data_IF_326288867833
#
_entry.id   IF_326288867833
#
_cell.length_a   1.000
_cell.length_b   1.000
_cell.length_c   1.000
_cell.angle_alpha   90.00
_cell.angle_beta   90.00
_cell.angle_gamma   90.00
#
_symmetry.space_group_name_H-M   'P 1'
#
loop_
_entity.id
_entity.type
_entity.pdbx_description
1 polymer ?
#
# COMPACT_ATOMS: atom_id res chain seq x y z
N UNK A 1 -10.01 18.67 -6.45
CA UNK A 1 -10.77 17.47 -6.93
C UNK A 1 -9.77 16.76 -6.60
N UNK A 2 -9.76 15.25 -5.85
CA UNK A 2 -8.63 14.03 -5.80
C UNK A 2 -9.08 12.84 -6.26
N UNK A 3 -9.78 12.88 -7.58
CA UNK A 3 -9.49 11.94 -8.32
C UNK A 3 -8.44 12.08 -9.68
N UNK A 4 -8.12 11.13 -9.36
CA UNK A 4 -6.76 11.16 -10.70
C UNK A 4 -7.44 10.20 -11.58
N UNK A 5 -7.09 10.74 -12.92
CA UNK A 5 -7.37 9.52 -14.10
C UNK A 5 -5.39 8.60 -14.53
N UNK A 6 -5.30 7.89 -14.78
CA UNK A 6 -4.10 7.33 -15.38
C UNK A 6 -4.91 6.27 -16.04
N UNK A 7 -3.75 6.34 -17.79
CA UNK A 7 -3.79 5.64 -18.27
C UNK A 7 -1.92 4.50 -18.05
N UNK A 8 -2.25 3.86 -17.46
CA UNK A 8 -1.16 2.71 -17.15
C UNK A 8 -0.07 2.25 -18.27
N UNK A 9 1.09 2.45 -18.07
CA UNK A 9 2.05 1.85 -18.85
C UNK A 9 2.21 0.92 -20.02
N UNK A 10 2.61 0.44 -19.46
CA UNK A 10 2.44 -1.18 -19.93
C UNK A 10 1.43 -1.88 -19.62
N UNK A 11 0.10 -2.33 -18.75
CA UNK A 11 -1.20 -2.99 -19.43
C UNK A 11 -2.07 -1.77 -20.16
N UNK A 12 -1.69 -0.92 -19.47
CA UNK A 12 -2.58 0.07 -21.02
C UNK A 12 -4.12 0.05 -19.98
N UNK A 13 -4.29 0.04 -18.72
CA UNK A 13 -5.38 0.17 -17.79
C UNK A 13 -5.67 1.25 -17.79
N UNK A 14 -6.86 1.39 -17.79
CA UNK A 14 -7.38 2.76 -17.03
C UNK A 14 -7.93 2.82 -15.68
N UNK A 15 -7.07 3.64 -14.85
CA UNK A 15 -7.62 3.82 -13.35
C UNK A 15 -8.30 5.31 -13.07
N UNK A 16 -9.22 5.36 -12.27
CA UNK A 16 -10.07 6.52 -12.09
C UNK A 16 -10.21 6.41 -10.72
N UNK A 17 -9.68 7.28 -10.02
CA UNK A 17 -10.10 7.19 -8.57
C UNK A 17 -9.41 7.99 -7.19
N UNK A 18 -9.52 8.30 -6.25
CA UNK A 18 -8.45 8.63 -5.46
C UNK A 18 -7.59 7.82 -4.81
N UNK A 19 -5.94 8.14 -5.39
CA UNK A 19 -5.23 7.26 -5.38
C UNK A 19 -4.64 7.01 -4.29
N UNK A 20 -5.42 6.59 -3.04
CA UNK A 20 -4.89 6.09 -1.55
C UNK A 20 -5.52 4.90 -1.57
N UNK A 21 -4.69 3.90 -1.07
CA UNK A 21 -4.61 2.08 -1.21
C UNK A 21 -4.19 1.97 0.16
N UNK A 22 -5.54 1.16 0.68
CA UNK A 22 -4.66 0.45 1.65
C UNK A 22 -3.96 -0.79 1.82
N UNK A 23 -3.32 -1.00 2.60
CA UNK A 23 -1.78 -1.62 2.59
C UNK A 23 -2.77 -3.45 2.15
N UNK A 24 -2.06 -4.21 1.69
CA UNK A 24 -1.97 -5.60 1.86
C UNK A 24 -1.27 -6.20 2.91
N UNK A 25 -1.71 -5.74 4.32
CA UNK A 25 -1.40 -6.78 5.52
C UNK A 25 -3.01 -7.06 5.94
N UNK A 26 -2.98 -8.23 6.71
CA UNK A 26 -4.22 -9.20 6.83
C UNK A 26 -4.75 -8.69 7.96
N UNK A 27 -4.60 -7.20 8.61
CA UNK A 27 -4.85 -6.45 9.39
C UNK A 27 -5.39 -5.16 8.77
N UNK A 28 -5.28 -4.99 7.58
CA UNK A 28 -6.28 -3.57 6.95
C UNK A 28 -6.77 -4.23 5.10
N UNK A 29 -5.82 -4.92 4.68
CA UNK A 29 -6.24 -4.98 2.96
C UNK A 29 -7.64 -6.48 3.41
N UNK A 30 -8.36 -5.69 3.75
CA UNK A 30 -9.69 -6.87 3.86
C UNK A 30 -10.65 -6.53 2.74
N UNK A 31 -11.45 -8.12 2.38
CA UNK A 31 -13.02 -7.47 2.01
C UNK A 31 -13.59 -6.56 2.23
N UNK A 32 -14.06 -6.04 3.87
CA UNK A 32 -14.83 -5.23 4.22
C UNK A 32 -14.43 -4.16 3.82
N UNK A 33 -12.70 -3.71 4.29
CA UNK A 33 -12.15 -2.46 3.91
C UNK A 33 -12.32 -2.35 2.25
N UNK A 34 -12.49 -3.07 1.45
CA UNK A 34 -12.71 -2.73 -0.65
C UNK A 34 -14.19 -2.36 -0.36
N UNK A 35 -14.84 -2.63 -0.09
CA UNK A 35 -16.26 -2.32 0.15
C UNK A 35 -16.39 -1.26 0.80
N UNK A 36 -15.73 -0.45 2.17
CA UNK A 36 -15.77 0.61 2.34
C UNK A 36 -15.23 2.03 1.86
N UNK A 37 -13.83 1.33 1.35
CA UNK A 37 -13.07 2.54 0.76
C UNK A 37 -13.25 2.46 -0.68
N UNK A 38 -14.59 1.61 -1.45
CA UNK A 38 -14.85 1.74 -2.89
C UNK A 38 -16.14 2.76 -2.50
N UNK A 39 -16.72 3.27 -1.89
CA UNK A 39 -17.80 4.18 -1.80
C UNK A 39 -17.22 5.51 -1.58
N UNK A 40 -15.87 5.77 -1.98
CA UNK A 40 -14.90 6.80 -1.60
C UNK A 40 -14.16 7.09 -2.94
N UNK A 41 -14.42 6.26 -4.07
CA UNK A 41 -13.33 6.12 -5.20
C UNK A 41 -11.69 5.45 -4.74
N UNK A 42 -11.46 5.21 -3.19
CA UNK A 42 -10.53 4.60 -2.51
C UNK A 42 -10.25 3.01 -3.02
N UNK A 43 -9.00 2.32 -3.09
CA UNK A 43 -8.69 1.69 -3.09
C UNK A 43 -7.92 0.76 -2.06
N UNK A 44 -7.12 -1.06 -2.22
CA UNK A 44 -7.06 -1.71 -1.53
C UNK A 44 -6.58 -2.50 -1.92
N UNK A 45 -5.24 -2.92 -1.41
CA UNK A 45 -4.54 -4.22 -1.60
C UNK A 45 -4.74 -5.22 -0.93
N UNK A 46 -5.52 -6.33 -1.33
CA UNK A 46 -6.17 -7.34 -0.53
C UNK A 46 -4.88 -8.32 -0.19
N UNK A 47 -5.22 -8.26 1.03
CA UNK A 47 -3.57 -9.45 1.57
C UNK A 47 -3.78 -10.77 1.23
N UNK A 48 -2.61 -11.16 0.87
CA UNK A 48 -2.55 -13.15 0.31
C UNK A 48 -3.04 -14.01 0.83
N UNK A 49 -3.35 -14.16 1.91
CA UNK A 49 -3.71 -14.68 3.04
C UNK A 49 -4.97 -15.42 3.31
N UNK A 50 -5.94 -14.74 2.24
CA UNK A 50 -7.15 -15.29 2.21
C UNK A 50 -6.89 -16.67 1.18
N UNK A 51 -7.63 -17.75 1.54
CA UNK A 51 -7.69 -19.13 0.66
C UNK A 51 -8.36 -18.67 -0.77
N UNK A 52 -8.34 -19.48 -1.75
CA UNK A 52 -8.65 -19.51 -2.98
C UNK A 52 -10.29 -19.32 -3.09
N UNK A 53 -10.86 -20.37 -2.07
CA UNK A 53 -12.15 -20.36 -1.94
C UNK A 53 -12.87 -19.12 -1.96
N UNK A 54 -12.16 -18.49 -0.74
CA UNK A 54 -12.75 -16.74 -0.32
C UNK A 54 -12.69 -16.04 -1.29
N UNK A 55 -11.71 -15.81 -1.80
CA UNK A 55 -10.67 -15.23 -3.39
C UNK A 55 -12.17 -14.93 -4.22
N UNK A 56 -12.38 -16.54 -4.88
CA UNK A 56 -13.47 -16.52 -5.68
C UNK A 56 -15.09 -16.28 -5.51
N UNK A 57 -15.56 -16.74 -3.97
CA UNK A 57 -16.74 -16.51 -3.46
C UNK A 57 -16.96 -15.01 -3.45
N UNK A 58 -15.98 -14.20 -2.56
CA UNK A 58 -16.31 -12.81 -2.89
C UNK A 58 -15.78 -12.13 -4.35
N UNK A 59 -15.24 -12.08 -5.06
CA UNK A 59 -15.56 -11.79 -6.41
C UNK A 59 -16.19 -12.00 -7.54
N UNK A 60 -16.85 -13.41 -6.83
CA UNK A 60 -17.98 -13.84 -8.03
C UNK A 60 -19.61 -13.00 -7.15
N UNK A 61 -19.21 -13.02 -6.15
CA UNK A 61 -20.73 -12.10 -4.94
C UNK A 61 -20.62 -10.22 -5.15
N UNK A 62 -19.61 -10.02 -5.93
CA UNK A 62 -19.74 -8.76 -6.26
C UNK A 62 -20.58 -8.16 -6.86
N UNK A 63 -21.80 -6.99 -6.32
CA UNK A 63 -22.67 -6.51 -7.17
C UNK A 63 -21.81 -5.18 -7.80
N UNK A 64 -21.22 -4.42 -7.40
CA UNK A 64 -19.97 -3.56 -7.80
C UNK A 64 -18.80 -3.65 -7.66
N UNK A 65 -17.90 -3.53 -8.31
CA UNK A 65 -16.40 -4.02 -8.29
C UNK A 65 -15.62 -2.59 -8.05
N UNK A 66 -15.14 -2.81 -6.48
CA UNK A 66 -14.18 -1.85 -5.98
C UNK A 66 -12.51 -2.24 -6.79
N UNK A 67 -12.36 -1.00 -6.45
CA UNK A 67 -10.81 -1.24 -7.25
C UNK A 67 -9.90 -2.25 -5.98
N UNK A 68 -9.42 -3.10 -6.31
CA UNK A 68 -9.09 -4.07 -5.68
C UNK A 68 -7.82 -4.66 -6.00
N UNK A 69 -6.27 -4.67 -5.33
CA UNK A 69 -5.29 -5.17 -6.05
C UNK A 69 -5.29 -6.78 -5.55
N UNK A 70 -5.14 -7.78 -5.96
CA UNK A 70 -4.94 -9.08 -5.95
C UNK A 70 -3.42 -9.12 -5.26
N UNK A 71 -3.09 -9.46 -4.21
CA UNK A 71 -1.55 -9.50 -3.89
C UNK A 71 -1.33 -10.58 -3.39
N UNK A 72 0.17 -11.07 -4.07
CA UNK A 72 0.91 -12.14 -4.03
C UNK A 72 2.40 -12.02 -3.79
N UNK A 73 3.34 -12.80 -3.50
CA UNK A 73 4.82 -13.40 -3.45
C UNK A 73 5.48 -13.57 -4.31
N UNK A 74 6.29 -14.35 -4.74
CA UNK A 74 6.93 -15.12 -6.12
C UNK A 74 7.30 -16.38 -5.49
N UNK A 75 6.50 -17.15 -4.73
CA UNK A 75 6.33 -18.34 -4.47
C UNK A 75 5.97 -19.41 -5.85
N UNK A 76 6.30 -20.27 -6.05
CA UNK A 76 5.49 -21.15 -7.13
C UNK A 76 4.14 -21.46 -6.41
N UNK A 77 3.95 -21.41 -5.19
CA UNK A 77 2.41 -21.84 -4.50
C UNK A 77 1.49 -20.37 -4.15
N UNK A 78 1.86 -19.17 -4.57
CA UNK A 78 1.79 -18.09 -4.64
C UNK A 78 0.84 -17.99 -6.16
N UNK A 79 2.02 -18.15 -7.21
CA UNK A 79 1.50 -17.91 -8.40
C UNK A 79 0.17 -19.32 -9.10
N UNK A 80 0.39 -20.37 -8.32
CA UNK A 80 -0.33 -21.48 -8.39
C UNK A 80 -2.19 -21.19 -8.12
N UNK A 81 -1.85 -20.93 -6.71
CA UNK A 81 -2.67 -19.95 -6.44
C UNK A 81 -3.77 -18.74 -7.13
N UNK A 82 -2.56 -17.79 -7.86
CA UNK A 82 -3.51 -16.85 -8.25
C UNK A 82 -3.92 -17.18 -9.49
N UNK A 83 -3.29 -18.11 -10.43
CA UNK A 83 -3.73 -18.57 -11.44
C UNK A 83 -5.16 -19.60 -11.26
N UNK A 84 -5.44 -20.35 -10.27
CA UNK A 84 -6.59 -20.72 -9.48
C UNK A 84 -7.47 -19.63 -9.31
N UNK A 85 -7.17 -18.99 -8.93
CA UNK A 85 -8.49 -17.61 -8.75
C UNK A 85 -8.64 -16.81 -9.92
N UNK A 86 -7.70 -16.74 -10.99
CA UNK A 86 -8.26 -16.18 -12.33
C UNK A 86 -8.90 -16.94 -13.07
N UNK A 87 -8.55 -18.30 -13.17
CA UNK A 87 -9.75 -19.10 -13.59
C UNK A 87 -11.04 -19.50 -13.21
N UNK A 88 -11.11 -19.26 -11.91
CA UNK A 88 -12.75 -19.64 -11.21
C UNK A 88 -13.51 -18.57 -11.34
N UNK A 89 -12.83 -17.28 -11.34
CA UNK A 89 -13.41 -15.94 -11.10
C UNK A 89 -12.87 -14.83 -13.03
N UNK A 90 -12.99 -15.33 -13.71
CA UNK A 90 -12.49 -14.83 -15.22
C UNK A 90 -13.29 -13.54 -15.12
N UNK A 91 -11.85 -12.42 -15.19
CA UNK A 91 -12.05 -11.16 -15.55
C UNK A 91 -12.12 -10.01 -14.21
N UNK A 92 -12.22 -10.99 -12.97
CA UNK A 92 -12.36 -10.11 -11.48
C UNK A 92 -11.34 -9.49 -11.22
N UNK A 93 -9.83 -10.25 -11.50
CA UNK A 93 -8.86 -9.45 -11.01
C UNK A 93 -8.46 -8.63 -12.49
N UNK A 94 -8.47 -7.32 -12.27
CA UNK A 94 -7.45 -6.35 -13.14
C UNK A 94 -6.40 -5.53 -12.52
N UNK A 95 -6.07 -5.81 -11.21
CA UNK A 95 -4.91 -5.07 -11.19
C UNK A 95 -4.32 -6.01 -9.87
N UNK A 96 -2.64 -6.00 -10.21
CA UNK A 96 -2.37 -7.15 -8.86
C UNK A 96 -0.96 -6.52 -8.46
N UNK A 97 -0.63 -7.02 -6.80
CA UNK A 97 0.24 -6.02 -6.17
C UNK A 97 1.01 -7.51 -5.93
N UNK A 98 2.69 -7.77 -6.42
CA UNK A 98 3.74 -8.43 -6.69
C UNK A 98 4.49 -7.92 -5.74
N UNK A 99 4.05 -8.32 -3.82
CA UNK A 99 5.01 -7.89 -2.64
C UNK A 99 5.79 -8.64 -2.34
N UNK A 100 7.22 -7.97 -2.12
CA UNK A 100 8.48 -8.70 -1.06
C UNK A 100 9.18 -7.72 -0.68
N UNK A 101 9.44 -7.99 0.56
CA UNK A 101 10.30 -7.47 1.35
C UNK A 101 11.66 -6.62 0.72
N UNK A 102 12.44 -7.17 -0.37
CA UNK A 102 13.29 -7.14 -0.96
C UNK A 102 13.07 -7.12 -2.58
N UNK A 103 12.86 -5.80 -3.02
CA UNK A 103 12.89 -5.80 -4.41
C UNK A 103 14.44 -6.12 -5.64
N UNK A 104 15.08 -6.34 -4.75
CA UNK A 104 16.39 -5.98 -5.32
C UNK A 104 17.24 -7.28 -5.61
N UNK A 105 16.42 -8.07 -5.96
CA UNK A 105 17.06 -9.70 -6.62
C UNK A 105 16.44 -9.61 -7.55
N UNK A 106 17.29 -10.38 -8.82
CA UNK A 106 17.03 -10.55 -10.16
C UNK A 106 15.96 -11.78 -10.05
N UNK A 107 15.79 -12.72 -9.13
CA UNK A 107 14.43 -13.46 -9.62
C UNK A 107 13.26 -12.80 -8.97
N UNK A 108 12.92 -11.40 -8.48
CA UNK A 108 11.96 -10.58 -8.26
C UNK A 108 12.10 -10.04 -9.44
N UNK A 109 12.78 -9.30 -10.20
CA UNK A 109 12.89 -8.88 -11.94
C UNK A 109 12.18 -9.55 -12.37
N UNK A 110 13.10 -10.80 -12.55
CA UNK A 110 12.51 -12.19 -14.05
C UNK A 110 11.37 -12.35 -13.35
N UNK A 111 10.64 -12.32 -12.53
CA UNK A 111 8.97 -13.08 -12.25
C UNK A 111 8.08 -11.77 -12.50
N UNK A 112 8.52 -10.46 -12.54
CA UNK A 112 8.01 -9.72 -13.15
C UNK A 112 7.69 -9.81 -13.93
N UNK A 113 9.13 -9.73 -15.23
CA UNK A 113 8.21 -9.99 -16.56
C UNK A 113 7.85 -11.04 -16.95
N UNK A 114 7.69 -11.70 -16.19
CA UNK A 114 7.30 -13.73 -16.61
C UNK A 114 5.79 -13.14 -16.78
N UNK A 115 5.33 -12.71 -15.25
CA UNK A 115 4.07 -12.03 -14.97
C UNK A 115 3.12 -11.17 -16.35
N UNK A 116 4.69 -10.05 -16.62
CA UNK A 116 3.91 -8.90 -17.71
C UNK A 116 3.47 -10.00 -18.49
N UNK A 117 4.56 -11.16 -19.52
CA UNK A 117 4.78 -11.97 -20.40
C UNK A 117 3.00 -12.76 -20.35
N UNK A 118 3.07 -12.75 -19.50
CA UNK A 118 1.79 -14.16 -19.35
C UNK A 118 0.31 -13.29 -19.38
N UNK A 119 0.71 -12.45 -18.82
CA UNK A 119 -0.93 -11.44 -18.42
C UNK A 119 -0.34 -9.93 -19.01
N UNK A 120 -0.67 -9.58 -20.31
CA UNK A 120 -0.19 -8.83 -21.02
C UNK A 120 -1.33 -7.26 -20.26
N UNK A 121 -2.60 -7.49 -20.19
CA UNK A 121 -3.75 -6.60 -19.33
C UNK A 121 -3.70 -6.62 -18.27
N UNK A 122 -2.83 -7.12 -17.21
CA UNK A 122 -2.87 -6.82 -15.54
C UNK A 122 -2.00 -5.71 -15.36
N UNK A 123 -3.08 -5.04 -14.45
CA UNK A 123 -2.29 -3.56 -13.83
C UNK A 123 -1.28 -4.17 -12.91
N UNK A 124 -0.11 -4.19 -12.89
CA UNK A 124 0.90 -4.86 -11.93
C UNK A 124 1.23 -3.38 -10.95
N UNK A 125 1.75 -3.89 -9.89
CA UNK A 125 2.24 -2.92 -8.86
C UNK A 125 2.94 -3.74 -8.27
N UNK A 126 4.60 -3.84 -8.04
CA UNK A 126 5.17 -4.45 -7.53
C UNK A 126 6.51 -3.73 -6.91
N UNK A 127 7.40 -4.36 -5.66
CA UNK A 127 8.28 -3.49 -4.73
C UNK A 127 8.13 -4.71 -3.53
N UNK A 128 9.07 -4.19 -2.59
CA UNK A 128 9.57 -2.96 -2.51
C UNK A 128 10.95 -2.32 -2.84
N UNK A 129 10.68 -1.36 -3.48
CA UNK A 129 12.59 -0.38 -3.28
C UNK A 129 12.42 1.01 -3.22
N UNK A 130 13.71 1.71 -3.01
CA UNK A 130 13.77 2.95 -2.38
C UNK A 130 14.17 3.45 -3.78
N UNK A 131 14.90 3.02 -4.30
CA UNK A 131 16.14 3.78 -5.63
C UNK A 131 16.00 3.84 -6.75
N UNK A 132 15.79 5.19 -7.81
CA UNK A 132 15.64 5.52 -8.99
C UNK A 132 15.94 4.34 -9.98
N UNK A 133 17.36 3.70 -10.23
CA UNK A 133 17.47 2.78 -10.40
C UNK A 133 16.68 0.97 -10.61
N UNK A 134 16.64 0.79 -9.67
CA UNK A 134 15.81 -0.53 -9.34
C UNK A 134 14.06 0.42 -10.15
N UNK A 135 13.96 1.43 -9.71
CA UNK A 135 12.14 1.75 -9.79
C UNK A 135 12.30 1.50 -11.56
N UNK A 136 13.40 2.19 -12.29
CA UNK A 136 13.64 2.07 -13.40
C UNK A 136 13.12 0.23 -14.30
N UNK A 137 14.24 -0.45 -13.54
CA UNK A 137 14.10 -1.77 -14.02
C UNK A 137 13.24 -2.33 -13.60
N UNK A 138 12.28 -2.19 -13.01
CA UNK A 138 11.04 -2.78 -12.39
C UNK A 138 9.75 -2.56 -13.85
N UNK A 139 10.19 -0.81 -13.65
CA UNK A 139 9.02 -0.67 -14.68
C UNK A 139 9.39 -1.25 -16.19
N UNK A 140 10.89 -1.34 -16.52
CA UNK A 140 11.00 -1.85 -17.58
C UNK A 140 10.67 -3.47 -17.93
N UNK A 141 11.06 -3.97 -16.65
CA UNK A 141 10.64 -5.52 -16.22
C UNK A 141 8.57 -5.70 -16.58
N UNK A 142 8.27 -4.56 -17.01
CA UNK A 142 6.68 -4.61 -16.42
C UNK A 142 5.73 -3.83 -15.79
N UNK A 143 6.37 -3.34 -14.99
CA UNK A 143 5.91 -2.95 -13.61
C UNK A 143 4.89 -1.95 -14.26
N UNK A 144 3.74 -1.29 -14.04
CA UNK A 144 3.18 -0.20 -14.08
C UNK A 144 3.01 0.64 -13.20
N UNK A 145 2.95 0.54 -11.97
CA UNK A 145 3.67 1.03 -10.74
C UNK A 145 3.98 0.44 -9.77
N UNK A 146 5.78 1.17 -9.81
CA UNK A 146 6.34 0.62 -8.33
C UNK A 146 6.03 1.06 -7.05
N UNK A 147 6.25 0.22 -6.07
CA UNK A 147 6.13 0.40 -4.58
C UNK A 147 6.99 0.68 -4.03
N UNK A 148 7.26 1.87 -3.19
CA UNK A 148 8.11 2.17 -2.86
C UNK A 148 8.17 2.35 -1.27
N UNK A 149 9.34 1.97 -0.77
CA UNK A 149 9.62 1.84 0.63
C UNK A 149 10.38 0.86 1.76
N UNK A 150 11.30 1.02 2.21
CA UNK A 150 11.73 0.43 3.05
C UNK A 150 12.09 0.35 4.43
N UNK A 151 11.25 0.07 5.64
CA UNK A 151 11.16 0.38 6.82
C UNK A 151 10.63 1.87 7.67
N UNK A 152 9.61 2.18 6.41
CA UNK A 152 9.18 3.14 6.97
C UNK A 152 7.99 3.39 7.71
N UNK A 153 7.20 2.15 7.70
CA UNK A 153 6.15 1.71 8.51
C UNK A 153 6.18 1.79 10.02
N UNK A 154 4.60 2.15 10.54
CA UNK A 154 4.60 2.53 11.71
C UNK A 154 5.00 1.20 12.75
N UNK A 155 4.34 -0.13 12.30
CA UNK A 155 4.88 -1.36 12.91
C UNK A 155 6.41 -2.24 12.50
N UNK A 156 7.01 -1.09 11.34
CA UNK A 156 8.46 -1.76 10.85
C UNK A 156 9.70 -1.43 11.68
N UNK A 157 10.07 -3.07 11.65
CA UNK A 157 11.24 -2.40 13.28
C UNK A 157 12.52 -2.92 11.62
N UNK A 158 12.75 -3.24 10.88
CA UNK A 158 13.70 -3.20 9.62
C UNK A 158 14.74 -2.36 10.08
N UNK A 159 14.52 -1.38 9.81
CA UNK A 159 15.63 -0.11 10.23
C UNK A 159 16.54 -0.48 11.43
N UNK A 160 15.43 -0.89 12.97
CA UNK A 160 16.44 -1.38 13.94
C UNK A 160 16.84 -2.40 13.81
N UNK A 161 16.46 -3.62 13.22
CA UNK A 161 17.15 -4.56 13.06
C UNK A 161 18.34 -5.17 12.05
N UNK A 162 17.86 -4.50 10.90
CA UNK A 162 18.72 -4.43 10.09
C UNK A 162 19.99 -3.56 9.48
N UNK A 163 19.30 -2.22 9.91
CA UNK A 163 20.17 -1.01 9.15
C UNK A 163 19.59 -0.52 8.12
N UNK A 164 18.60 -1.13 7.36
CA UNK A 164 18.50 -0.75 5.97
C UNK A 164 17.02 -0.25 6.01
N UNK A 165 17.08 1.29 5.58
CA UNK A 165 16.01 2.12 5.05
C UNK A 165 16.49 3.15 4.78
N UNK A 166 15.39 4.28 4.00
CA UNK A 166 15.49 4.94 3.65
C UNK A 166 14.59 6.30 3.87
N UNK A 167 14.84 7.41 3.86
CA UNK A 167 13.98 8.22 4.16
C UNK A 167 13.14 8.66 3.08
N UNK A 168 11.73 8.61 3.72
CA UNK A 168 10.37 8.14 2.50
C UNK A 168 10.18 9.17 1.72
N UNK A 169 10.07 10.68 2.42
CA UNK A 169 10.27 11.57 1.65
C UNK A 169 11.13 11.76 0.06
N UNK A 170 12.43 11.28 0.34
CA UNK A 170 13.39 11.29 -0.59
C UNK A 170 13.62 10.45 -1.63
N UNK A 171 13.11 9.18 -0.87
CA UNK A 171 12.62 7.81 -1.38
C UNK A 171 11.35 8.36 -3.04
N UNK A 172 10.71 8.71 -2.22
CA UNK A 172 9.47 9.39 -3.39
C UNK A 172 9.90 10.22 -4.64
N UNK A 173 11.03 11.17 -4.14
CA UNK A 173 11.15 12.17 -4.76
C UNK A 173 12.06 11.47 -6.14
N UNK A 174 13.15 10.92 -5.46
CA UNK A 174 13.80 9.81 -6.12
C UNK A 174 13.38 8.89 -7.27
N UNK A 175 12.61 8.18 -6.78
CA UNK A 175 11.74 7.39 -7.05
C UNK A 175 10.70 7.68 -8.51
N UNK A 176 9.67 8.65 -8.17
CA UNK A 176 9.16 9.38 -8.68
C UNK A 176 9.54 10.07 -9.98
N UNK A 177 10.89 10.64 -10.19
CA UNK A 177 11.71 11.02 -10.82
C UNK A 177 11.95 10.28 -12.23
N UNK A 178 12.30 9.34 -11.76
CA UNK A 178 12.84 8.31 -12.58
C UNK A 178 11.63 7.40 -13.42
N UNK A 179 10.62 6.81 -12.10
CA UNK A 179 9.33 6.48 -12.84
C UNK A 179 8.81 7.32 -13.99
N UNK A 180 8.73 8.57 -13.75
CA UNK A 180 7.74 9.53 -14.48
C UNK A 180 8.71 9.73 -15.78
N UNK A 181 10.21 9.79 -15.72
CA UNK A 181 10.57 9.61 -16.84
C UNK A 181 10.51 8.58 -17.87
N UNK A 182 10.28 7.56 -17.34
CA UNK A 182 9.67 6.22 -18.31
C UNK A 182 7.85 6.53 -18.86
N UNK A 183 7.11 6.89 -18.18
CA UNK A 183 6.13 6.92 -18.16
C UNK A 183 5.08 5.71 -17.31
N UNK A 184 6.41 5.66 -16.42
CA UNK A 184 5.70 4.68 -14.97
C UNK A 184 5.23 5.26 -13.77
N UNK A 185 4.35 4.92 -13.03
CA UNK A 185 3.89 5.71 -11.54
C UNK A 185 4.61 5.23 -10.51
N UNK A 186 4.61 5.58 -9.01
CA UNK A 186 5.17 5.09 -8.12
C UNK A 186 3.91 5.33 -6.99
N UNK A 187 3.94 4.12 -6.10
CA UNK A 187 2.94 4.32 -5.07
C UNK A 187 4.16 3.89 -4.03
N UNK A 188 3.80 5.07 -2.78
CA UNK A 188 4.27 5.58 -1.20
C UNK A 188 3.71 4.56 -0.52
N UNK A 189 4.58 3.76 -0.15
CA UNK A 189 4.27 2.81 0.68
C UNK A 189 5.11 2.93 2.35
N UNK A 190 4.11 3.34 3.32
CA UNK A 190 4.26 3.53 4.41
C UNK A 190 5.26 4.87 5.12
N UNK A 191 4.96 4.72 6.31
CA UNK A 191 5.37 6.43 6.66
C UNK A 191 4.52 7.62 7.12
N UNK A 192 3.35 7.12 6.44
CA UNK A 192 1.92 8.13 6.57
C UNK A 192 1.47 7.89 7.68
N UNK A 193 1.35 8.81 8.85
CA UNK A 193 0.65 8.78 10.25
C UNK A 193 -0.81 9.78 10.36
N UNK A 194 -1.17 10.62 9.59
CA UNK A 194 -1.65 12.01 9.63
C UNK A 194 -1.73 12.36 8.12
N UNK A 195 -2.85 12.76 8.08
CA UNK A 195 -3.33 13.23 6.70
C UNK A 195 -2.01 14.37 5.68
N UNK A 196 -1.33 15.49 6.73
CA UNK A 196 -0.42 15.99 6.36
C UNK A 196 0.78 15.07 5.51
N UNK A 197 0.76 14.08 5.66
CA UNK A 197 2.50 13.21 5.65
C UNK A 197 1.64 12.56 4.60
N UNK A 198 0.13 12.63 3.83
CA UNK A 198 -0.19 11.85 2.77
C UNK A 198 -0.05 13.35 1.54
N UNK A 199 -0.46 13.87 1.78
CA UNK A 199 -0.29 15.20 1.09
C UNK A 199 1.24 15.78 1.10
N UNK A 200 2.60 15.47 1.40
CA UNK A 200 3.80 15.30 1.11
C UNK A 200 3.96 14.26 0.63
N UNK A 201 3.70 13.31 0.51
CA UNK A 201 3.83 12.20 -0.33
C UNK A 201 3.33 12.95 -1.64
N UNK A 202 2.40 12.91 -1.99
CA UNK A 202 1.96 13.62 -3.62
C UNK A 202 2.65 14.84 -4.10
N UNK A 203 2.72 15.64 -3.06
CA UNK A 203 3.51 16.54 -3.06
C UNK A 203 4.85 16.15 -3.37
N UNK A 204 5.72 15.55 -2.81
CA UNK A 204 6.97 14.85 -3.04
C UNK A 204 6.79 13.90 -4.50
N UNK A 205 5.70 13.97 -5.44
CA UNK A 205 5.50 12.92 -6.60
C UNK A 205 5.08 11.35 -6.76
N UNK A 206 4.68 11.12 -5.77
CA UNK A 206 3.85 10.40 -5.38
C UNK A 206 2.41 9.90 -6.27
N UNK A 207 1.99 8.70 -7.23
CA UNK A 207 0.85 9.08 -7.95
C UNK A 207 0.09 8.22 -6.72
N UNK A 208 -0.20 7.55 -6.29
CA UNK A 208 -0.69 6.32 -5.19
C UNK A 208 0.23 6.77 -3.74
N UNK A 209 -0.59 6.72 -3.01
CA UNK A 209 -0.08 6.72 -1.80
C UNK A 209 -0.95 5.17 -0.59
N UNK A 210 -0.09 4.45 -0.31
CA UNK A 210 -0.54 3.06 0.70
C UNK A 210 -0.33 3.29 2.26
N UNK A 211 -1.62 3.01 2.37
CA UNK A 211 -1.67 3.06 4.04
C UNK A 211 -2.08 1.78 4.69
N UNK A 212 -1.29 1.79 6.36
CA UNK A 212 -1.45 0.60 6.85
C UNK A 212 -1.90 0.92 8.27
N UNK A 213 -1.74 1.58 9.47
CA UNK A 213 -1.84 1.78 10.89
C UNK A 213 -2.56 2.86 10.48
N UNK A 214 -3.02 4.02 9.53
CA UNK A 214 -3.89 4.97 9.52
C UNK A 214 -5.34 4.29 9.03
N UNK A 215 -5.65 3.08 8.71
CA UNK A 215 -6.77 2.45 8.19
C UNK A 215 -6.62 1.17 9.07
N UNK A 216 -5.95 0.78 9.98
CA UNK A 216 -5.93 -0.40 10.95
C UNK A 216 -6.80 0.44 12.21
N UNK A 217 -7.20 -0.61 12.70
CA UNK A 217 -7.89 -0.85 14.32
C UNK A 217 -9.60 -0.06 13.95
N UNK A 218 -10.09 -0.57 12.81
CA UNK A 218 -11.60 0.10 12.26
C UNK A 218 -12.41 -1.08 12.29
N UNK A 219 -13.54 -0.80 12.31
CA UNK A 219 -14.51 -2.62 12.12
C UNK A 219 -14.38 -3.08 11.12
N UNK A 220 -13.84 -2.31 9.72
CA UNK A 220 -13.39 -2.72 8.30
C UNK A 220 -12.17 -3.79 8.97
N UNK A 221 -11.36 -3.46 9.78
CA UNK A 221 -9.84 -3.84 9.94
C UNK A 221 -9.77 -5.34 10.01
N UNK A 222 -9.09 -6.30 9.96
CA UNK A 222 -8.64 -7.13 10.54
C UNK A 222 -8.15 -7.58 11.70
N UNK A 223 -7.24 -8.35 12.19
CA UNK A 223 -6.89 -8.66 13.24
C UNK A 223 -7.43 -9.09 14.67
N UNK A 224 -6.74 -9.37 15.92
CA UNK A 224 -7.67 -9.85 17.01
C UNK A 224 -8.43 -8.92 17.30
N UNK A 225 -9.39 -8.96 18.25
CA UNK A 225 -10.39 -8.26 19.08
C UNK A 225 -10.34 -8.96 20.67
N UNK A 226 -9.67 -7.73 21.09
CA UNK A 226 -9.51 -7.92 22.71
C UNK A 226 -10.00 -6.83 23.48
N UNK A 227 -11.25 -7.31 24.97
CA UNK A 227 -11.76 -6.64 25.38
C UNK A 227 -10.63 -6.21 26.44
N UNK A 228 -10.17 -5.14 27.42
CA UNK A 228 -9.55 -4.52 28.34
C UNK A 228 -9.32 -3.77 29.19
N UNK A 229 -9.97 -3.42 30.28
CA UNK A 229 -10.70 -2.32 30.72
C UNK A 229 -11.94 -1.77 30.21
N UNK A 230 -13.14 -2.84 29.91
CA UNK A 230 -14.14 -2.54 28.94
C UNK A 230 -13.87 -1.42 28.13
N UNK A 231 -12.89 -1.59 27.50
CA UNK A 231 -12.75 -0.80 26.08
C UNK A 231 -12.14 -2.24 25.09
N UNK A 232 -13.00 -1.86 23.71
CA UNK A 232 -12.03 -2.96 22.86
C UNK A 232 -10.89 -2.38 22.08
N UNK A 233 -10.10 -3.19 21.63
CA UNK A 233 -8.64 -3.50 20.83
C UNK A 233 -8.69 -4.16 19.89
N UNK A 234 -8.01 -3.44 19.00
CA UNK A 234 -7.68 -4.66 17.48
C UNK A 234 -6.34 -4.69 17.83
N UNK A 235 -5.86 -6.05 17.04
CA UNK A 235 -4.46 -6.51 16.50
C UNK A 235 -3.72 -5.72 15.62
N UNK A 236 -3.02 -4.77 15.58
CA UNK A 236 -2.43 -4.18 14.05
C UNK A 236 -0.51 -4.49 14.52
N UNK A 237 -0.11 -5.30 13.42
CA UNK A 237 1.33 -5.62 13.37
C UNK A 237 2.09 -5.66 11.91
N UNK A 238 3.15 -5.88 11.91
CA UNK A 238 3.92 -5.63 10.74
C UNK A 238 3.73 -7.13 10.30
N UNK A 239 4.18 -7.42 8.63
CA UNK A 239 3.74 -8.92 8.03
C UNK A 239 5.57 -9.45 8.09
N UNK A 240 6.39 -8.57 8.66
CA UNK A 240 7.44 -9.45 9.06
C UNK A 240 7.62 -9.57 10.71
N UNK A 241 6.57 -9.80 11.15
CA UNK A 241 6.74 -10.09 12.65
C UNK A 241 6.42 -10.90 13.19
N UNK A 242 6.84 -11.36 14.17
CA UNK A 242 6.97 -12.37 15.12
C UNK A 242 5.09 -13.09 14.85
N UNK A 243 4.23 -12.36 15.28
CA UNK A 243 2.60 -12.67 15.54
C UNK A 243 2.37 -13.17 14.09
N UNK A 244 2.99 -12.09 12.92
CA UNK A 244 2.72 -12.75 11.54
C UNK A 244 3.38 -14.12 10.75
N UNK A 245 4.61 -14.30 11.32
CA UNK A 245 5.44 -15.24 10.88
C UNK A 245 4.41 -16.50 11.64
N UNK A 246 4.25 -16.49 13.45
CA UNK A 246 3.37 -18.23 13.92
C UNK A 246 2.41 -17.84 12.95
N UNK A 247 1.56 -17.10 12.63
CA UNK A 247 0.44 -17.57 12.03
C UNK A 247 0.33 -17.94 10.46
N UNK A 248 1.77 -17.46 9.53
CA UNK A 248 1.70 -17.71 8.15
C UNK A 248 3.28 -18.28 8.13
N UNK A 249 3.99 -18.50 8.69
CA UNK A 249 4.87 -19.34 8.48
C UNK A 249 5.50 -20.50 9.49
N UNK A 250 4.86 -20.85 10.55
CA UNK A 250 5.20 -21.76 11.59
C UNK A 250 6.55 -21.18 12.49
N UNK A 251 6.57 -19.77 12.02
CA UNK A 251 7.23 -19.06 13.46
C UNK A 251 8.72 -18.39 12.68
N UNK A 252 9.39 -17.31 13.24
CA UNK A 252 10.34 -16.93 13.22
C UNK A 252 11.82 -18.09 12.80
N UNK A 253 12.28 -18.42 11.34
CA UNK A 253 13.48 -19.04 11.27
C UNK A 253 14.51 -18.73 12.01
N UNK A 254 15.65 -19.55 12.30
CA UNK A 254 16.69 -19.37 13.00
C UNK A 254 17.78 -18.38 12.31
N UNK A 255 17.27 -18.71 11.16
CA UNK A 255 18.44 -17.10 10.51
C UNK A 255 17.93 -16.13 10.18
N UNK A 256 16.98 -15.65 10.11
CA UNK A 256 15.72 -14.44 10.11
C UNK A 256 15.84 -13.82 11.41
N UNK A 257 15.40 -12.13 11.57
CA UNK A 257 15.30 -11.64 12.25
C UNK A 257 13.72 -11.15 12.25
N UNK A 258 12.55 -11.25 13.58
CA UNK A 258 11.49 -10.08 13.14
C UNK A 258 12.15 -9.21 12.52
N UNK A 259 10.96 -8.28 11.70
CA UNK A 259 11.05 -7.14 11.40
C UNK A 259 9.74 -6.15 11.77
N UNK A 260 9.20 -6.55 12.36
CA UNK A 260 8.11 -6.22 12.64
C UNK A 260 7.36 -6.13 14.19
N UNK A 261 6.83 -5.39 14.83
CA UNK A 261 6.04 -5.38 15.84
C UNK A 261 4.52 -5.44 15.99
N UNK A 262 4.10 -6.14 17.10
CA UNK A 262 2.81 -6.26 17.29
C UNK A 262 1.87 -5.18 18.34
N UNK A 263 1.15 -4.06 18.13
CA UNK A 263 0.71 -3.08 18.62
C UNK A 263 -1.04 -3.31 19.07
N UNK A 264 -2.07 -2.68 20.07
CA UNK A 264 -3.14 -3.02 20.17
C UNK A 264 -4.15 -1.69 20.26
N UNK A 265 -4.31 -1.55 19.32
CA UNK A 265 -5.57 -0.17 18.89
C UNK A 265 -6.69 -0.39 20.05
N UNK A 266 -6.69 1.03 20.37
CA UNK A 266 -8.67 1.20 20.56
C UNK A 266 -9.58 1.13 19.58
N UNK A 267 -10.41 0.73 19.50
CA UNK A 267 -11.51 0.65 18.70
C UNK A 267 -11.75 2.15 17.83
N UNK A 268 -11.77 2.05 16.79
CA UNK A 268 -12.07 3.46 15.92
C UNK A 268 -13.10 3.60 15.60
N UNK A 269 -14.00 2.70 15.33
CA UNK A 269 -15.59 2.45 14.68
C UNK A 269 -15.26 2.47 13.36
N UNK A 270 -16.16 3.16 12.22
CA UNK A 270 -15.85 2.70 11.03
C UNK A 270 -14.86 3.43 10.34
N UNK A 271 -14.71 3.11 9.46
CA UNK A 271 -13.32 3.60 8.79
C UNK A 271 -13.56 4.86 8.15
N UNK A 272 -15.13 5.12 7.62
CA UNK A 272 -15.80 6.21 7.01
C UNK A 272 -15.61 7.34 7.53
N UNK A 273 -15.27 7.53 9.31
CA UNK A 273 -14.64 8.76 9.89
C UNK A 273 -13.36 9.19 9.27
N UNK A 274 -12.56 8.43 9.08
CA UNK A 274 -11.01 8.55 9.08
C UNK A 274 -10.52 8.60 7.48
N UNK A 275 -11.88 8.14 6.36
CA UNK A 275 -11.53 8.65 4.83
C UNK A 275 -11.64 9.95 5.21
N UNK A 276 -12.99 10.38 5.84
CA UNK A 276 -13.63 11.65 5.44
C UNK A 276 -12.08 12.68 6.36
N UNK A 277 -11.55 12.65 7.10
CA UNK A 277 -10.38 13.31 7.90
C UNK A 277 -9.36 13.38 7.27
N UNK A 278 -9.05 11.84 6.30
CA UNK A 278 -7.88 11.98 5.20
C UNK A 278 -8.23 12.65 3.97
N UNK A 279 -9.24 12.84 3.43
CA UNK A 279 -9.96 13.81 2.02
C UNK A 279 -9.70 15.21 2.51
N UNK A 280 -10.77 15.41 3.70
CA UNK A 280 -10.46 16.67 4.27
C UNK A 280 -9.02 17.29 4.56
N UNK A 281 -8.03 16.45 4.95
CA UNK A 281 -7.05 16.90 5.16
C UNK A 281 -5.99 17.64 4.13
N UNK A 282 -5.74 16.34 3.08
CA UNK A 282 -5.26 16.71 1.60
C UNK A 282 -6.08 17.67 0.72
N UNK A 283 -7.22 17.53 0.46
CA UNK A 283 -8.11 18.73 -0.09
C UNK A 283 -7.26 20.32 0.70
N UNK A 284 -7.21 20.40 2.11
CA UNK A 284 -7.02 21.45 2.80
C UNK A 284 -5.03 22.12 2.39
N UNK A 285 -4.28 20.90 2.11
CA UNK A 285 -3.12 20.93 1.75
C UNK A 285 -3.38 21.40 0.17
N UNK A 286 -4.24 21.02 -0.66
CA UNK A 286 -4.25 21.49 -2.35
C UNK A 286 -4.78 22.75 -1.93
N UNK A 287 -5.37 23.54 -0.95
CA UNK A 287 -5.89 24.75 -1.06
C UNK A 287 -4.58 25.64 -0.40
N UNK A 288 -4.21 25.40 0.40
CA UNK A 288 -3.09 26.37 0.92
C UNK A 288 -1.70 26.26 -0.39
N UNK A 289 -1.50 25.38 -1.29
CA UNK A 289 -0.42 25.54 -2.39
C UNK A 289 -1.50 26.04 -3.79
N UNK A 290 -2.85 26.63 -3.84
CA UNK A 290 -3.75 26.66 -4.66
C UNK A 290 -3.83 25.64 -5.77
N UNK A 291 -3.66 24.42 -5.78
CA UNK A 291 -3.84 23.06 -6.44
C UNK A 291 -5.53 23.20 -6.70
N UNK A 292 -5.96 23.09 -7.77
CA UNK A 292 -7.54 23.04 -7.76
C UNK A 292 -7.53 21.36 -8.01
N UNK A 293 -6.73 20.34 -8.25
CA UNK A 293 -6.62 19.28 -8.72
C UNK A 293 -5.44 18.61 -8.09
N UNK A 294 -5.42 17.22 -7.11
CA UNK A 294 -4.44 16.26 -6.44
C UNK A 294 -3.17 16.39 -7.47
N UNK A 295 -3.41 16.23 -9.03
CA UNK A 295 -2.37 16.20 -9.48
C UNK A 295 -1.19 17.47 -9.65
N UNK A 296 -2.06 18.24 -9.37
CA UNK A 296 -1.19 19.73 -9.17
C UNK A 296 -0.05 19.74 -8.45
N UNK A 297 -0.51 18.79 -7.12
CA UNK A 297 0.50 19.07 -5.45
C UNK A 297 1.43 19.28 -5.99
N UNK A 298 1.94 18.49 -6.73
CA UNK A 298 3.58 18.00 -6.68
C UNK A 298 4.31 19.58 -7.77
N UNK A 299 3.49 19.57 -8.33
CA UNK A 299 4.35 20.95 -9.47
C UNK A 299 4.06 22.43 -8.14
N UNK A 300 3.29 22.57 -7.39
CA UNK A 300 2.46 23.71 -6.58
C UNK A 300 3.70 23.38 -5.06
N UNK A 301 4.22 22.58 -4.81
CA UNK A 301 4.68 22.05 -3.40
C UNK A 301 5.88 22.65 -3.38
N UNK A 302 6.70 23.11 -2.06
CA UNK A 302 7.99 24.02 -1.66
C UNK A 302 7.99 22.71 -0.31
N UNK A 303 9.17 21.78 -0.67
CA UNK A 303 9.40 21.66 0.18
C UNK A 303 10.71 22.59 1.25
N UNK A 304 10.22 22.22 2.28
CA UNK A 304 11.55 23.50 3.47
C UNK A 304 12.20 22.34 4.23
N UNK A 305 13.47 22.25 4.29
CA UNK A 305 14.28 21.79 5.48
C UNK A 305 14.25 22.44 6.75
N UNK A 306 13.61 21.43 7.47
CA UNK A 306 13.46 22.27 9.07
C UNK A 306 14.35 21.47 9.98
N UNK A 307 14.47 21.83 11.11
CA UNK A 307 14.93 21.22 12.34
C UNK A 307 13.77 20.49 13.03
N UNK A 308 13.37 19.56 13.62
CA UNK A 308 12.15 19.17 14.19
C UNK A 308 11.48 19.96 15.19
N UNK A 309 10.55 20.38 14.84
CA UNK A 309 9.57 21.38 15.16
C UNK A 309 8.55 20.72 16.19
N UNK A 310 8.39 20.44 17.73
CA UNK A 310 7.02 19.88 17.62
C UNK A 310 6.01 21.33 18.31
N UNK A 311 4.91 21.31 18.15
CA UNK A 311 3.70 22.09 18.86
C UNK A 311 3.04 21.19 20.00
N UNK A 312 3.85 21.18 20.90
CA UNK A 312 3.28 20.42 22.21
C UNK A 312 2.87 21.33 23.07
N UNK A 313 2.52 22.12 22.85
CA UNK A 313 1.87 23.43 23.96
C UNK A 313 0.57 22.89 24.83
N UNK A 314 -0.38 22.22 24.05
CA UNK A 314 -1.46 21.36 24.91
C UNK A 314 -1.05 20.35 24.35
N UNK A 315 0.04 19.31 24.63
CA UNK A 315 0.04 18.27 24.78
C UNK A 315 -0.24 17.42 23.68
N UNK A 316 0.09 16.43 23.86
CA UNK A 316 -0.02 15.23 22.19
C UNK A 316 -1.89 15.15 21.58
N UNK A 317 -1.97 15.49 20.62
CA UNK A 317 -3.23 15.36 20.33
C UNK A 317 -3.32 13.81 19.65
#
# INVERSE_FOLDING_TARGET
DLIRPFTLRNSRVEYSGVPIIAANMDTTGTFEMAEALGKYDLSVALHKHYSEDEYVAYFNGLKRKPTAFYSMGITDNDLKKFKAVMERAPGAIEYLCIDVANGYTEIFVDFVSKIREEFPHLAIMAGNVVTGDMTEELILAGADIVKVGIGPGSVCTTRKMTGVGYPQLSAIIECADAAHGLGGLICSDGGCTRPGDIAKAFGGGADFVMLGGMLAGHNESGGEVIEKDGKIYRSFYGMSSKSAMDKYSGGVAKYRAAEGKTVYLEDRGPVADTVQEILGGVRSACTYVGARRLKELTKRTTFVRVTQQLNEVFGKS
#
